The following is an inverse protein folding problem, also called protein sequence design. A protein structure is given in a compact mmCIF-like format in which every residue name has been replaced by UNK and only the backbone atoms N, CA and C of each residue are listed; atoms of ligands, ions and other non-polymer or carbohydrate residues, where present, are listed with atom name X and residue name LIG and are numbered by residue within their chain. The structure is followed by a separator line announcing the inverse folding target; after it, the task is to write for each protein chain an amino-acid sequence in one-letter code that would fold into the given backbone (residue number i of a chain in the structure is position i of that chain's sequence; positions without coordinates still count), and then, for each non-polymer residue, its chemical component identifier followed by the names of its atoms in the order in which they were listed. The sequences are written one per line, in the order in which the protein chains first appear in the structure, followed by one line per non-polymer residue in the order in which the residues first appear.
data_IF_038165251202
#
_entry.id   IF_038165251202
#
_cell.length_a   1.000
_cell.length_b   1.000
_cell.length_c   1.000
_cell.angle_alpha   90.00
_cell.angle_beta   90.00
_cell.angle_gamma   90.00
#
_symmetry.space_group_name_H-M   'P 1'
#
loop_
_entity.id
_entity.type
_entity.pdbx_description
1 polymer ?
#
# COMPACT_ATOMS: atom_id res chain seq x y z
N UNK A 1 5.86 -19.13 -2.91
CA UNK A 1 5.16 -17.80 -2.02
C UNK A 1 4.49 -16.90 -2.94
N UNK A 2 3.24 -16.33 -2.64
CA UNK A 2 3.02 -15.25 -3.79
C UNK A 2 2.86 -13.84 -2.92
N UNK A 3 3.63 -12.59 -3.53
CA UNK A 3 3.23 -11.56 -2.52
C UNK A 3 1.81 -10.96 -2.87
N UNK A 4 1.53 -10.00 -2.08
CA UNK A 4 0.02 -9.10 -2.01
C UNK A 4 -0.28 -8.70 -3.65
N UNK A 5 -1.64 -8.79 -3.90
CA UNK A 5 -1.80 -8.56 -5.28
C UNK A 5 -1.90 -9.66 -6.39
N UNK A 6 -0.95 -10.58 -5.66
CA UNK A 6 -0.93 -11.94 -6.63
C UNK A 6 -1.91 -13.14 -6.55
N UNK A 7 -3.21 -13.05 -5.84
CA UNK A 7 -4.03 -13.73 -5.41
C UNK A 7 -5.22 -12.86 -5.47
N UNK A 8 -6.35 -13.73 -5.38
CA UNK A 8 -7.98 -13.38 -5.27
C UNK A 8 -8.10 -12.20 -4.61
N UNK A 9 -8.74 -11.38 -4.38
CA UNK A 9 -9.53 -10.35 -2.99
C UNK A 9 -7.68 -9.81 -2.51
N UNK A 10 -6.80 -9.28 -3.34
CA UNK A 10 -5.67 -8.66 -2.74
C UNK A 10 -5.13 -7.73 -3.37
N UNK A 11 -4.69 -6.87 -3.10
CA UNK A 11 -4.01 -5.49 -3.90
C UNK A 11 -2.99 -5.54 -3.43
N UNK A 12 -1.50 -5.23 -3.87
CA UNK A 12 -0.04 -4.65 -3.58
C UNK A 12 0.76 -4.08 -4.68
N UNK A 13 1.56 -3.31 -3.89
CA UNK A 13 2.74 -2.13 -4.67
C UNK A 13 3.86 -3.09 -4.81
N UNK A 14 4.83 -3.14 -5.39
CA UNK A 14 5.42 -3.80 -5.89
C UNK A 14 6.89 -2.79 -5.76
N UNK A 15 8.19 -3.32 -4.78
CA UNK A 15 9.01 -1.99 -4.88
C UNK A 15 10.43 -2.29 -6.45
N UNK A 16 10.33 -3.45 -7.11
CA UNK A 16 11.18 -3.73 -8.18
C UNK A 16 11.31 -3.03 -9.40
N UNK A 17 9.85 -2.95 -9.61
CA UNK A 17 9.44 -2.12 -11.20
C UNK A 17 8.60 -1.00 -10.47
N UNK A 18 7.76 -0.77 -9.99
CA UNK A 18 6.90 0.16 -9.14
C UNK A 18 5.72 0.15 -9.59
N UNK A 19 5.58 -0.95 -9.54
CA UNK A 19 4.00 -1.69 -9.57
C UNK A 19 2.70 -2.10 -8.75
N UNK A 20 1.61 -2.07 -9.50
CA UNK A 20 0.54 -2.55 -8.79
C UNK A 20 -0.03 -3.73 -9.20
N UNK A 21 -0.33 -4.23 -8.21
CA UNK A 21 -1.50 -5.50 -8.38
C UNK A 21 -2.63 -5.98 -7.81
N UNK A 22 -3.60 -6.36 -8.85
CA UNK A 22 -4.76 -6.77 -7.57
C UNK A 22 -5.40 -8.15 -8.83
N UNK A 23 -4.89 -9.49 -8.18
CA UNK A 23 -5.51 -10.36 -8.73
C UNK A 23 -4.75 -10.81 -9.59
N UNK A 24 -3.58 -10.59 -9.64
CA UNK A 24 -2.56 -11.13 -11.18
C UNK A 24 -1.49 -11.30 -10.62
N UNK A 25 -1.01 -12.73 -11.52
CA UNK A 25 0.05 -13.75 -11.47
C UNK A 25 1.26 -12.64 -11.18
N UNK A 26 1.64 -12.18 -12.95
CA UNK A 26 2.78 -11.35 -13.17
C UNK A 26 3.25 -10.30 -14.16
N UNK A 27 1.80 -9.66 -14.39
CA UNK A 27 2.18 -9.23 -15.11
C UNK A 27 1.91 -7.45 -14.35
N UNK A 28 0.61 -7.19 -13.72
CA UNK A 28 0.99 -5.83 -12.70
C UNK A 28 0.77 -4.78 -13.86
N UNK A 29 0.79 -3.51 -13.53
CA UNK A 29 0.49 -2.46 -14.29
C UNK A 29 1.31 -1.26 -13.55
N UNK A 30 2.13 -0.61 -14.72
CA UNK A 30 3.31 0.38 -14.02
C UNK A 30 1.99 1.29 -13.21
N UNK A 31 3.05 2.22 -11.99
CA UNK A 31 2.53 2.98 -11.05
C UNK A 31 2.93 4.17 -11.07
N UNK A 32 4.22 3.68 -10.48
CA UNK A 32 5.29 4.70 -9.95
C UNK A 32 6.69 4.12 -10.60
N UNK A 33 8.03 4.44 -9.74
CA UNK A 33 9.16 4.73 -9.96
C UNK A 33 9.20 3.48 -9.00
N UNK A 34 10.64 2.49 -9.26
CA UNK A 34 10.55 1.56 -8.44
C UNK A 34 11.40 2.30 -6.73
N UNK A 35 11.23 1.59 -6.05
CA UNK A 35 11.89 1.65 -4.61
C UNK A 35 11.86 0.88 -3.85
N UNK A 36 12.36 0.97 -2.47
CA UNK A 36 13.04 0.39 -1.47
C UNK A 36 14.57 0.29 -1.24
N UNK A 37 15.19 1.75 -1.52
CA UNK A 37 15.76 2.28 -0.91
C UNK A 37 15.87 2.33 0.86
N UNK A 38 17.36 2.66 1.50
CA UNK A 38 17.54 2.79 2.55
C UNK A 38 16.29 4.16 3.64
N UNK A 39 15.40 4.04 4.07
CA UNK A 39 14.39 5.17 4.34
C UNK A 39 13.03 5.56 3.56
N UNK A 40 13.03 4.60 2.67
CA UNK A 40 11.34 4.69 1.44
C UNK A 40 10.77 4.71 2.65
N UNK A 41 9.39 5.45 2.59
CA UNK A 41 8.50 5.37 3.05
C UNK A 41 7.32 4.95 2.41
N UNK A 42 6.34 4.04 2.37
CA UNK A 42 5.79 3.83 1.87
C UNK A 42 4.16 3.36 2.32
N UNK A 43 3.25 4.09 2.13
CA UNK A 43 1.56 4.18 2.47
C UNK A 43 1.12 3.56 1.67
N UNK A 44 -0.13 2.79 2.39
CA UNK A 44 -0.93 2.11 1.47
C UNK A 44 -2.39 2.86 2.04
N UNK A 45 -3.26 3.07 1.04
CA UNK A 45 -4.86 4.05 2.06
C UNK A 45 -5.78 3.31 1.39
N UNK A 46 -6.64 3.28 2.10
CA UNK A 46 -8.01 2.59 1.35
C UNK A 46 -9.36 3.86 1.86
N UNK A 47 -10.09 4.09 0.60
CA UNK A 47 -10.96 5.04 1.11
C UNK A 47 -12.49 4.49 0.77
N UNK A 48 -13.00 3.96 1.74
CA UNK A 48 -14.56 2.52 1.97
C UNK A 48 -15.47 3.21 1.19
N UNK A 49 -15.71 4.39 1.61
CA UNK A 49 -16.73 5.19 0.53
C UNK A 49 -16.78 5.53 -1.23
N UNK A 50 -15.96 5.34 -1.66
CA UNK A 50 -15.35 5.00 -2.99
C UNK A 50 -14.98 4.08 -3.48
N UNK A 51 -14.34 2.65 -2.79
CA UNK A 51 -13.65 1.74 -2.75
C UNK A 51 -12.57 1.97 -3.65
N UNK A 52 -12.17 3.38 -3.40
CA UNK A 52 -10.70 3.12 -3.74
C UNK A 52 -9.26 3.01 -2.95
N UNK A 53 -8.35 1.96 -3.65
CA UNK A 53 -7.08 2.13 -3.38
C UNK A 53 -6.18 2.64 -3.68
N UNK A 54 -5.37 3.51 -2.77
CA UNK A 54 -3.68 4.34 -3.28
C UNK A 54 -2.77 4.28 -2.57
N UNK A 55 -1.30 4.38 -2.83
CA UNK A 55 -0.29 4.13 -2.35
C UNK A 55 0.18 5.37 -1.95
N UNK A 56 1.21 5.81 -1.61
CA UNK A 56 2.12 7.15 -1.31
C UNK A 56 3.48 6.49 -0.95
N UNK A 57 4.25 7.45 -1.24
CA UNK A 57 5.85 6.70 -1.12
C UNK A 57 6.44 8.00 -0.90
N UNK A 58 7.60 8.57 0.08
CA UNK A 58 8.00 9.15 0.98
C UNK A 58 7.02 10.88 1.02
N UNK A 59 5.66 10.36 1.52
CA UNK A 59 4.83 11.19 1.93
C UNK A 59 3.88 12.04 0.83
N UNK A 60 4.34 11.44 -0.33
CA UNK A 60 3.30 11.81 -1.98
C UNK A 60 3.06 10.97 -2.25
N UNK A 61 1.36 11.75 -2.43
CA UNK A 61 0.26 10.51 -2.87
C UNK A 61 0.68 10.06 -4.36
N UNK A 62 0.65 8.86 -4.68
CA UNK A 62 0.91 8.63 -6.04
C UNK A 62 -0.27 8.19 -7.24
N UNK A 63 -1.60 8.68 -7.21
CA UNK A 63 -2.73 8.83 -7.41
C UNK A 63 -3.63 7.48 -7.28
N UNK A 64 -4.71 7.31 -7.78
CA UNK A 64 -5.11 6.03 -7.15
C UNK A 64 -4.84 4.61 -7.85
N UNK A 65 -4.91 3.75 -7.31
CA UNK A 65 -4.77 2.70 -8.03
C UNK A 65 -5.69 1.72 -8.60
N UNK A 66 -6.62 1.66 -7.22
CA UNK A 66 -7.89 0.80 -8.16
C UNK A 66 -9.02 1.33 -7.82
N UNK A 67 -10.08 1.53 -8.20
CA UNK A 67 -11.24 1.86 -7.85
C UNK A 67 -12.73 0.79 -7.91
N UNK A 68 -13.41 1.11 -6.94
CA UNK A 68 -14.81 0.26 -7.26
C UNK A 68 -14.44 -1.37 -6.00
N UNK A 69 -13.50 -0.72 -4.98
CA UNK A 69 -13.05 -2.38 -4.73
C UNK A 69 -13.52 -2.27 -2.97
N UNK A 70 -14.90 -2.57 -2.90
CA UNK A 70 -15.33 -3.08 -1.46
C UNK A 70 -15.27 -4.27 -0.60
N UNK A 71 -14.07 -4.36 0.17
CA UNK A 71 -13.98 -5.39 1.41
C UNK A 71 -13.39 -5.19 2.10
N UNK A 72 -13.11 -6.23 3.65
CA UNK A 72 -12.71 -5.68 4.57
C UNK A 72 -11.45 -5.94 4.28
N UNK A 73 -10.57 -5.38 4.33
CA UNK A 73 -8.79 -5.31 3.92
C UNK A 73 -8.05 -5.46 5.47
N UNK A 74 -6.69 -6.14 5.35
CA UNK A 74 -6.08 -6.69 5.85
C UNK A 74 -4.62 -6.14 5.50
N UNK A 75 -4.10 -5.10 6.53
CA UNK A 75 -2.90 -4.59 6.21
C UNK A 75 -1.47 -6.09 6.07
N UNK A 76 -1.37 -6.32 5.03
CA UNK A 76 -0.23 -7.36 4.25
C UNK A 76 0.91 -6.75 3.88
N UNK A 77 2.18 -7.58 4.33
CA UNK A 77 3.68 -7.08 3.70
C UNK A 77 4.09 -8.53 3.51
N UNK A 78 4.72 -8.27 1.78
CA UNK A 78 4.96 -9.69 1.78
C UNK A 78 6.44 -9.25 0.90
N UNK A 79 7.85 -10.12 1.15
CA UNK A 79 8.84 -9.91 0.75
C UNK A 79 9.54 -11.27 -0.40
N UNK A 80 10.60 -11.34 -1.43
CA UNK A 80 11.03 -11.90 -2.06
C UNK A 80 12.63 -12.53 -2.06
N UNK A 81 12.82 -11.43 -0.37
CA UNK A 81 14.22 -11.67 -0.12
C UNK A 81 14.24 -10.86 1.55
N UNK A 82 15.71 -10.75 1.90
CA UNK A 82 15.61 -10.80 3.15
C UNK A 82 15.53 -9.22 3.67
N UNK A 83 14.42 -8.40 4.55
CA UNK A 83 14.48 -6.77 4.80
C UNK A 83 14.02 -6.87 6.18
N UNK A 84 14.26 -5.73 6.09
CA UNK A 84 13.88 -5.11 7.98
C UNK A 84 13.04 -3.96 7.92
N UNK A 85 11.83 -3.50 8.17
CA UNK A 85 10.76 -2.57 8.05
C UNK A 85 10.59 -2.54 9.65
N UNK A 86 10.25 -0.69 9.38
CA UNK A 86 9.25 -0.27 11.17
C UNK A 86 7.85 -0.17 10.22
N UNK A 87 6.85 -0.72 11.10
CA UNK A 87 5.45 -0.30 10.86
C UNK A 87 4.96 0.83 11.18
N UNK A 88 3.88 1.28 10.65
CA UNK A 88 3.32 2.40 11.66
C UNK A 88 1.81 2.11 10.75
N UNK A 89 1.23 1.72 12.23
CA UNK A 89 -0.65 1.93 12.30
C UNK A 89 -1.52 3.03 12.35
N UNK A 90 -0.86 4.12 12.99
CA UNK A 90 -1.03 4.66 13.83
C UNK A 90 -0.11 5.12 15.00
N UNK A 91 0.63 4.64 15.68
CA UNK A 91 1.72 4.91 16.77
C UNK A 91 2.23 6.07 16.75
N UNK A 92 2.90 6.70 15.70
CA UNK A 92 3.50 7.62 15.25
C UNK A 92 2.89 8.53 14.40
N UNK A 93 3.16 9.79 13.84
CA UNK A 93 2.58 10.92 12.66
C UNK A 93 3.15 10.26 11.26
N UNK A 94 1.88 9.73 10.18
CA UNK A 94 2.76 9.36 8.91
C UNK A 94 3.72 10.14 8.42
N UNK A 95 4.03 9.88 7.58
CA UNK A 95 5.03 10.88 6.38
C UNK A 95 4.13 11.47 5.27
N UNK A 96 2.99 10.52 4.96
CA UNK A 96 1.67 11.43 4.34
C UNK A 96 1.26 12.10 5.65
N UNK A 97 1.06 13.39 5.44
CA UNK A 97 0.20 13.95 7.01
C UNK A 97 -1.32 14.24 6.59
N UNK A 98 -2.07 14.25 5.44
CA UNK A 98 -3.80 13.78 5.22
C UNK A 98 -4.01 12.55 6.06
N UNK A 99 -2.79 11.45 6.37
CA UNK A 99 -3.40 10.34 7.05
C UNK A 99 -2.85 10.75 8.67
N UNK A 100 -2.93 11.92 9.09
CA UNK A 100 -2.50 12.23 10.44
C UNK A 100 -4.06 12.39 11.14
N UNK A 101 -4.15 11.21 12.19
CA UNK A 101 -5.47 11.25 12.81
C UNK A 101 -6.54 10.22 12.49
N UNK A 102 -5.92 9.42 11.64
CA UNK A 102 -5.79 8.01 11.24
C UNK A 102 -5.33 6.81 11.84
N UNK A 103 -6.06 5.55 11.87
CA UNK A 103 -5.46 4.79 11.98
C UNK A 103 -6.48 3.17 11.22
N UNK A 104 -5.53 1.91 11.61
CA UNK A 104 -6.36 0.74 10.70
C UNK A 104 -7.62 0.67 11.42
N UNK A 105 -8.39 1.24 12.14
CA UNK A 105 -9.47 0.98 12.95
C UNK A 105 -10.48 2.39 12.84
N UNK A 106 -10.18 3.00 11.87
CA UNK A 106 -10.76 4.26 11.35
C UNK A 106 -9.73 5.48 12.33
N UNK A 107 -10.53 6.63 12.45
CA UNK A 107 -10.47 7.86 13.39
C UNK A 107 -9.61 7.39 14.77
N UNK A 108 -8.38 8.44 14.81
CA UNK A 108 -8.07 7.99 16.20
C UNK A 108 -8.46 9.30 16.56
N UNK A 109 -9.25 8.75 17.85
CA UNK A 109 -10.16 10.01 18.78
C UNK A 109 -8.70 10.14 19.87
#
# INVERSE_FOLDING_TARGET
LRLPGCNIHSVGFHSDEGRIFHNEKYTGSKYAEKWGEVNDVIGCGYYPNTGQVFFTMNGKNLDTAYTGLFHTWYPTIGSNGTCKLKVNFGQEEFMYKEANGMSVAGIIS
#
